data_IF_569613833495
#
_entry.id   IF_569613833495
#
_cell.length_a   1.000
_cell.length_b   1.000
_cell.length_c   1.000
_cell.angle_alpha   90.00
_cell.angle_beta   90.00
_cell.angle_gamma   90.00
#
_symmetry.space_group_name_H-M   'P 1'
#
loop_
_entity.id
_entity.type
_entity.pdbx_description
1 polymer ?
#
# COMPACT_ATOMS: atom_id res chain seq x y z
N UNK A 1 -6.09 -3.69 -17.83
CA UNK A 1 -6.17 -3.31 -16.78
C UNK A 1 -5.17 -3.60 -15.79
N UNK A 2 -4.25 -2.94 -15.79
CA UNK A 2 -2.59 -3.31 -14.79
C UNK A 2 -2.99 -2.83 -13.71
N UNK A 3 -3.85 -2.51 -12.73
CA UNK A 3 -4.08 -2.25 -11.38
C UNK A 3 -4.89 -3.42 -11.11
N UNK A 4 -4.74 -4.05 -9.67
CA UNK A 4 -4.69 -4.73 -9.01
C UNK A 4 -5.70 -4.34 -7.81
N UNK A 5 -7.07 -5.33 -7.99
CA UNK A 5 -7.78 -4.80 -6.71
C UNK A 5 -7.08 -4.65 -5.48
N UNK A 6 -7.55 -4.02 -4.38
CA UNK A 6 -6.76 -3.62 -3.36
C UNK A 6 -8.44 -3.29 -2.70
N UNK A 7 -9.75 -3.85 -2.69
CA UNK A 7 -10.76 -3.78 -2.26
C UNK A 7 -10.73 -4.28 -1.06
N UNK A 8 -9.95 -5.23 -0.61
CA UNK A 8 -10.21 -5.99 0.31
C UNK A 8 -9.98 -5.34 1.68
N UNK A 9 -11.31 -5.78 2.91
CA UNK A 9 -11.40 -5.26 3.80
C UNK A 9 -9.82 -5.34 4.75
N UNK A 10 -9.66 -4.21 5.74
CA UNK A 10 -8.27 -4.33 5.94
C UNK A 10 -8.08 -3.32 7.53
N UNK A 11 -7.41 -4.62 8.27
CA UNK A 11 -6.84 -3.76 9.81
C UNK A 11 -5.70 -3.71 10.24
N UNK A 12 -5.63 -2.96 10.98
CA UNK A 12 -4.50 -2.58 12.17
C UNK A 12 -4.60 -2.89 13.33
N UNK A 13 -3.81 -3.38 13.99
CA UNK A 13 -3.74 -3.81 15.58
C UNK A 13 -2.22 -3.47 16.37
N UNK A 14 -2.43 -3.26 17.46
CA UNK A 14 -1.16 -3.00 18.21
C UNK A 14 -0.55 -4.36 18.82
N UNK A 15 0.47 -4.31 19.09
CA UNK A 15 1.62 -5.58 19.49
C UNK A 15 1.52 -5.86 20.87
N UNK A 16 0.80 -5.73 21.43
CA UNK A 16 -0.02 -6.34 22.74
C UNK A 16 -0.31 -7.60 22.81
N UNK A 17 -0.90 -8.25 23.60
CA UNK A 17 -2.09 -9.07 23.80
C UNK A 17 -3.00 -9.01 23.44
N UNK A 18 -3.57 -8.24 23.65
CA UNK A 18 -5.31 -7.65 23.70
C UNK A 18 -5.38 -7.26 21.64
N UNK A 19 -4.31 -6.57 21.13
CA UNK A 19 -4.17 -6.19 19.92
C UNK A 19 -4.03 -7.69 19.15
N UNK A 20 -3.43 -8.21 19.67
CA UNK A 20 -2.70 -10.19 18.73
C UNK A 20 -4.22 -10.58 18.45
N UNK A 21 -5.07 -10.75 20.05
CA UNK A 21 -6.26 -11.29 19.89
C UNK A 21 -7.54 -10.83 19.19
N UNK A 22 -7.81 -9.75 18.90
CA UNK A 22 -8.54 -8.87 18.18
C UNK A 22 -8.09 -9.37 16.65
N UNK A 23 -6.30 -9.15 16.30
CA UNK A 23 -6.14 -9.21 15.11
C UNK A 23 -6.64 -10.95 14.49
N UNK A 24 -6.69 -11.62 15.40
CA UNK A 24 -7.14 -12.77 14.95
C UNK A 24 -8.39 -13.53 15.05
N UNK A 25 -9.24 -12.90 16.14
CA UNK A 25 -10.36 -12.78 15.94
C UNK A 25 -11.42 -12.44 14.52
N UNK A 26 -10.86 -10.73 14.28
CA UNK A 26 -11.01 -10.08 13.09
C UNK A 26 -11.25 -11.01 11.81
N UNK A 27 -9.55 -11.54 11.47
CA UNK A 27 -9.38 -12.60 10.85
C UNK A 27 -10.10 -13.56 10.42
N UNK A 28 -10.77 -13.85 11.40
CA UNK A 28 -11.88 -15.51 11.62
C UNK A 28 -13.18 -15.21 11.43
N UNK A 29 -13.26 -13.78 11.30
CA UNK A 29 -14.87 -13.80 11.20
C UNK A 29 -14.67 -13.43 9.67
N UNK A 30 -13.59 -12.83 8.93
CA UNK A 30 -13.45 -12.90 7.59
C UNK A 30 -13.45 -13.93 6.49
N UNK A 31 -13.21 -15.11 7.19
CA UNK A 31 -12.99 -16.92 6.71
C UNK A 31 -14.20 -16.94 5.91
N UNK A 32 -14.24 -18.08 4.90
CA UNK A 32 -15.49 -18.44 4.66
C UNK A 32 -15.21 -19.80 3.97
N UNK A 33 -16.27 -20.90 4.35
CA UNK A 33 -15.80 -22.37 3.84
C UNK A 33 -15.03 -22.55 2.93
N UNK A 34 -14.03 -23.41 3.20
CA UNK A 34 -12.71 -23.58 2.13
C UNK A 34 -12.00 -22.28 2.08
N UNK A 35 -12.09 -21.31 3.04
CA UNK A 35 -10.39 -20.53 2.60
C UNK A 35 -9.43 -21.00 3.44
N UNK A 36 -8.23 -20.51 3.17
CA UNK A 36 -6.82 -20.56 4.20
C UNK A 36 -7.08 -19.38 5.07
N UNK A 37 -6.54 -19.59 6.26
CA UNK A 37 -5.89 -18.47 6.70
C UNK A 37 -4.51 -18.43 6.93
N UNK A 38 -4.26 -17.52 6.20
CA UNK A 38 -2.45 -17.23 6.62
C UNK A 38 -1.71 -16.66 7.22
N UNK A 39 -1.02 -16.93 8.18
CA UNK A 39 0.23 -16.19 9.36
C UNK A 39 1.52 -15.93 8.56
N UNK A 40 1.31 -14.26 8.33
CA UNK A 40 2.50 -14.27 7.29
C UNK A 40 3.29 -13.32 8.60
N UNK A 41 4.87 -14.28 8.13
CA UNK A 41 5.73 -13.16 9.35
C UNK A 41 7.24 -13.06 8.29
N UNK A 42 8.22 -12.16 8.80
CA UNK A 42 9.55 -12.03 7.55
C UNK A 42 10.24 -13.29 7.80
N UNK A 43 10.47 -13.85 9.14
CA UNK A 43 11.47 -15.16 9.34
C UNK A 43 10.37 -15.96 9.94
N UNK A 44 10.72 -16.90 9.63
CA UNK A 44 10.01 -18.50 10.63
C UNK A 44 10.28 -18.57 11.87
N UNK A 45 10.98 -17.70 12.65
CA UNK A 45 11.51 -17.58 14.51
C UNK A 45 10.21 -16.80 14.23
N UNK A 46 10.00 -15.71 13.65
CA UNK A 46 9.24 -14.51 14.58
C UNK A 46 7.76 -15.06 15.02
N UNK A 47 7.23 -16.22 14.49
CA UNK A 47 6.63 -16.49 15.10
C UNK A 47 5.96 -17.37 16.35
N UNK A 48 7.45 -17.85 16.89
CA UNK A 48 7.44 -18.08 18.19
C UNK A 48 7.67 -17.06 19.31
N UNK A 49 7.72 -15.82 18.83
CA UNK A 49 7.54 -14.28 19.62
C UNK A 49 6.04 -14.30 19.87
N UNK A 50 5.38 -14.85 19.55
CA UNK A 50 3.90 -15.49 19.79
C UNK A 50 3.30 -15.85 20.14
N UNK A 51 2.75 -16.71 21.59
CA UNK A 51 2.20 -18.05 22.04
C UNK A 51 0.89 -18.10 21.07
N UNK A 52 0.31 -17.02 20.96
CA UNK A 52 -1.41 -17.26 20.89
C UNK A 52 -1.01 -17.49 19.18
N UNK A 53 -0.12 -16.92 18.59
CA UNK A 53 -0.08 -17.03 16.57
C UNK A 53 0.46 -18.48 16.59
N UNK A 54 1.36 -18.73 17.29
CA UNK A 54 2.12 -20.27 17.39
C UNK A 54 0.91 -21.35 18.02
N UNK A 55 0.35 -21.61 18.80
CA UNK A 55 -1.01 -21.91 19.12
C UNK A 55 -2.02 -22.08 18.08
N UNK A 56 -2.10 -21.03 17.32
CA UNK A 56 -3.07 -21.27 16.20
C UNK A 56 -2.86 -21.95 14.86
N UNK A 57 -1.25 -21.71 14.55
CA UNK A 57 -0.88 -22.44 13.67
C UNK A 57 -1.09 -23.61 13.76
N UNK A 58 -0.61 -24.42 15.21
CA UNK A 58 -0.50 -25.84 15.60
C UNK A 58 -1.71 -26.37 15.58
N UNK A 59 -2.89 -25.81 16.22
CA UNK A 59 -4.10 -26.22 16.13
C UNK A 59 -5.44 -26.52 14.74
N UNK A 60 -5.01 -25.76 14.18
CA UNK A 60 -6.01 -25.54 13.12
C UNK A 60 -5.06 -26.00 11.74
N UNK A 61 -5.49 -26.77 10.56
CA UNK A 61 -5.38 -27.43 9.51
C UNK A 61 -5.52 -26.52 8.57
N UNK A 62 -6.21 -25.48 8.48
CA UNK A 62 -6.76 -24.41 7.60
C UNK A 62 -6.12 -23.24 7.76
N UNK A 63 -5.30 -23.16 8.99
CA UNK A 63 -4.18 -22.10 8.84
C UNK A 63 -3.01 -22.91 8.62
N UNK A 64 -2.32 -21.64 7.87
CA UNK A 64 -1.00 -21.64 7.36
C UNK A 64 0.03 -21.07 8.02
N UNK A 65 1.33 -21.02 8.18
CA UNK A 65 2.44 -20.17 8.24
C UNK A 65 3.29 -20.01 7.27
N UNK A 66 3.28 -19.05 6.34
CA UNK A 66 4.30 -18.70 5.21
C UNK A 66 5.71 -17.39 5.84
N UNK A 67 6.63 -17.20 5.06
CA UNK A 67 7.31 -16.21 5.49
C UNK A 67 7.94 -15.54 3.99
N UNK A 68 8.05 -14.14 4.49
CA UNK A 68 8.56 -13.42 3.36
C UNK A 68 9.92 -13.95 2.56
N UNK A 69 10.85 -15.01 3.03
CA UNK A 69 11.40 -15.65 2.38
C UNK A 69 11.32 -17.36 1.61
N UNK A 70 10.45 -17.15 0.39
CA UNK A 70 9.93 -18.18 -0.21
C UNK A 70 8.73 -18.84 -0.34
N UNK A 71 8.24 -17.62 0.96
CA UNK A 71 6.35 -18.50 1.10
C UNK A 71 5.79 -18.05 0.19
N UNK A 72 4.67 -18.75 -0.58
CA UNK A 72 3.74 -18.79 -1.87
C UNK A 72 2.62 -18.86 -1.02
N UNK A 73 1.67 -17.57 -1.49
CA UNK A 73 0.39 -17.44 -0.73
C UNK A 73 -0.55 -18.83 -1.37
N UNK A 74 -0.83 -19.52 -0.15
CA UNK A 74 -2.13 -20.34 -0.42
C UNK A 74 -3.09 -20.54 -1.88
N UNK A 75 -3.09 -20.94 -2.53
CA UNK A 75 -3.96 -21.50 -3.94
C UNK A 75 -5.34 -20.81 -3.33
N UNK A 76 -6.02 -21.43 -2.43
CA UNK A 76 -7.11 -21.19 -2.04
C UNK A 76 -7.13 -19.64 -0.94
N UNK A 77 -8.25 -18.73 -1.50
CA UNK A 77 -7.99 -17.58 -0.68
C UNK A 77 -8.42 -17.39 0.39
N UNK A 78 -8.13 -16.47 1.24
CA UNK A 78 -8.18 -16.17 2.28
C UNK A 78 -8.27 -15.08 3.48
N UNK A 79 -8.21 -14.97 4.47
CA UNK A 79 -7.31 -14.10 4.95
C UNK A 79 -5.76 -13.86 5.54
N UNK A 80 -5.11 -13.00 5.16
CA UNK A 80 -4.02 -12.82 5.51
C UNK A 80 -3.88 -11.66 6.89
N UNK A 81 -2.78 -12.61 8.14
CA UNK A 81 -2.27 -11.83 8.81
C UNK A 81 -1.19 -11.82 8.98
N UNK A 82 -0.57 -10.21 8.51
CA UNK A 82 1.55 -10.06 8.80
C UNK A 82 1.37 -9.81 9.77
N UNK A 83 2.43 -10.23 10.45
CA UNK A 83 2.82 -10.04 11.54
C UNK A 83 4.32 -9.35 11.57
N UNK A 84 4.45 -8.11 12.10
CA UNK A 84 5.73 -7.13 12.16
C UNK A 84 6.42 -7.32 10.79
N UNK A 85 4.99 -6.91 9.25
CA UNK A 85 6.24 -6.27 8.34
C UNK A 85 6.61 -5.29 8.77
N UNK A 86 7.34 -4.97 7.79
CA UNK A 86 7.74 -3.32 6.88
C UNK A 86 7.00 -2.81 5.64
N UNK A 87 6.90 -1.95 5.07
CA UNK A 87 5.94 -1.28 4.01
C UNK A 87 6.73 -1.99 2.78
N UNK A 88 7.76 -2.42 2.57
CA UNK A 88 7.96 -3.12 1.43
C UNK A 88 7.40 -4.80 1.24
N UNK A 89 7.32 -5.30 2.32
CA UNK A 89 6.77 -6.55 2.48
C UNK A 89 5.43 -6.50 2.30
N UNK A 90 4.97 -5.09 2.80
CA UNK A 90 3.00 -5.07 2.79
C UNK A 90 3.04 -5.26 1.01
N UNK A 91 4.20 -4.23 0.35
CA UNK A 91 4.14 -4.23 -1.10
C UNK A 91 4.40 -5.76 -1.73
N UNK A 92 5.15 -6.41 -1.23
CA UNK A 92 5.17 -7.90 -1.84
C UNK A 92 4.28 -8.59 -1.96
N UNK A 93 3.40 -8.53 -0.82
CA UNK A 93 2.39 -9.35 -0.38
C UNK A 93 1.01 -8.87 -1.53
N UNK A 94 1.13 -7.61 -1.91
CA UNK A 94 -0.06 -7.01 -2.61
C UNK A 94 -0.46 -7.66 -3.89
N UNK A 95 0.60 -8.33 -4.40
CA UNK A 95 0.79 -8.91 -5.83
C UNK A 95 0.01 -10.26 -5.85
N UNK A 96 -0.30 -10.93 -4.72
CA UNK A 96 -1.35 -11.82 -4.80
C UNK A 96 -3.17 -11.21 -4.32
N UNK A 97 -3.13 -10.40 -4.87
CA UNK A 97 -3.95 -9.58 -4.33
C UNK A 97 -5.45 -10.84 -3.90
N UNK A 98 -5.40 -11.15 -5.51
CA UNK A 98 -6.32 -12.08 -6.00
C UNK A 98 -6.97 -13.49 -4.69
N UNK A 99 -5.81 -13.53 -4.36
CA UNK A 99 -6.04 -14.74 -3.25
C UNK A 99 -6.34 -14.30 -1.65
N UNK A 100 -6.53 -12.80 -1.42
CA UNK A 100 -6.32 -11.88 -0.10
C UNK A 100 -7.62 -11.40 -0.20
N UNK A 101 -8.66 -12.17 0.91
CA UNK A 101 -9.95 -11.86 0.77
C UNK A 101 -9.90 -11.02 1.93
N UNK A 102 -9.24 -10.64 3.16
CA UNK A 102 -8.72 -9.41 4.07
C UNK A 102 -7.46 -9.34 4.37
N UNK A 103 -6.98 -8.31 4.83
CA UNK A 103 -5.26 -8.28 5.14
C UNK A 103 -5.40 -7.32 6.59
N UNK A 104 -5.01 -8.27 7.88
CA UNK A 104 -4.64 -7.56 9.43
C UNK A 104 -3.22 -7.73 9.39
N UNK A 105 -2.76 -5.73 9.77
CA UNK A 105 -1.31 -6.25 10.47
C UNK A 105 -0.84 -5.93 11.61
N UNK A 106 -0.47 -6.83 12.10
CA UNK A 106 -0.03 -6.36 13.54
C UNK A 106 1.57 -5.57 13.28
N UNK A 107 1.88 -4.22 14.14
CA UNK A 107 2.70 -4.31 13.83
C UNK A 107 3.27 -3.57 15.74
N UNK A 108 4.49 -3.44 15.80
CA UNK A 108 5.64 -2.84 17.04
C UNK A 108 6.06 -1.84 16.13
N UNK A 109 6.14 -1.52 14.89
CA UNK A 109 6.31 0.22 14.60
C UNK A 109 5.61 0.79 14.42
N UNK A 110 4.57 1.58 14.45
CA UNK A 110 3.93 2.05 13.89
C UNK A 110 3.69 3.33 12.71
N UNK A 111 5.63 3.75 13.19
CA UNK A 111 5.53 5.01 11.87
C UNK A 111 5.94 4.67 10.53
N UNK A 112 6.45 2.78 10.56
CA UNK A 112 7.42 2.54 9.81
C UNK A 112 6.20 1.72 8.42
N UNK A 113 4.63 1.59 8.91
CA UNK A 113 3.38 1.50 8.13
C UNK A 113 2.44 2.73 8.21
N UNK A 114 2.94 3.50 9.31
CA UNK A 114 2.09 4.94 8.87
C UNK A 114 1.74 5.74 7.57
N UNK A 115 2.28 5.36 6.47
CA UNK A 115 2.30 5.76 5.34
C UNK A 115 1.00 4.90 4.26
N UNK A 116 1.23 3.01 4.90
CA UNK A 116 -0.31 2.64 4.18
C UNK A 116 -1.26 2.96 4.88
N UNK A 117 -1.30 2.80 5.97
CA UNK A 117 -2.23 3.52 7.35
C UNK A 117 -3.05 4.52 6.50
N UNK A 118 -2.39 5.44 6.38
CA UNK A 118 -3.10 6.27 6.14
C UNK A 118 -4.06 6.46 5.00
N UNK A 119 -3.33 6.14 3.77
CA UNK A 119 -3.45 5.63 2.48
C UNK A 119 -4.93 4.62 2.36
N UNK A 120 -4.67 3.48 3.17
CA UNK A 120 -6.01 2.39 3.08
C UNK A 120 -6.81 2.77 4.39
N UNK A 121 -6.57 3.21 5.25
CA UNK A 121 -7.55 3.88 6.73
C UNK A 121 -8.72 2.32 7.13
N UNK A 122 -6.93 1.74 7.14
CA UNK A 122 -7.71 0.20 7.94
C UNK A 122 -8.58 0.32 9.20
N UNK A 123 -9.64 -0.88 9.53
CA UNK A 123 -9.79 -0.86 10.54
C UNK A 123 -8.84 -0.98 11.99
N UNK A 124 -8.63 -0.18 12.73
CA UNK A 124 -8.04 -0.05 14.09
C UNK A 124 -8.75 -0.68 15.16
N UNK A 125 -8.07 -1.75 15.33
CA UNK A 125 -7.97 -2.58 16.61
C UNK A 125 -6.90 -3.24 17.79
N UNK A 126 -7.82 -3.16 18.93
CA UNK A 126 -7.09 -2.70 19.91
C UNK A 126 -6.55 -1.27 20.33
N UNK A 127 -5.23 -0.69 20.75
CA UNK A 127 -4.79 0.57 21.54
C UNK A 127 -4.83 1.07 19.81
N UNK A 128 -5.42 2.08 19.73
CA UNK A 128 -5.67 3.24 18.54
C UNK A 128 -4.97 4.03 18.77
N UNK A 129 -3.91 4.60 20.19
CA UNK A 129 -3.57 5.50 20.13
C UNK A 129 -1.89 6.34 19.15
N UNK A 130 -1.78 4.89 18.48
CA UNK A 130 -0.67 5.23 17.79
C UNK A 130 -1.33 5.95 16.45
N UNK A 131 -2.54 5.69 15.98
CA UNK A 131 -3.42 6.18 14.68
C UNK A 131 -4.11 7.59 14.91
N UNK A 132 -4.29 8.06 16.21
CA UNK A 132 -4.64 8.99 16.28
C UNK A 132 -4.48 10.20 15.49
N UNK A 133 -3.47 10.15 14.94
CA UNK A 133 -2.76 11.97 13.70
C UNK A 133 -2.38 11.36 12.73
N UNK A 134 -2.97 10.84 12.08
CA UNK A 134 -2.83 10.38 11.00
C UNK A 134 -3.41 11.24 9.79
N UNK A 135 -2.08 11.99 9.25
CA UNK A 135 -2.51 13.46 8.12
C UNK A 135 -1.31 13.29 7.50
N UNK A 136 -1.56 12.70 5.73
CA UNK A 136 -0.71 13.32 5.19
C UNK A 136 -1.79 13.46 3.87
N UNK A 137 -1.80 14.67 3.35
CA UNK A 137 -2.48 15.54 2.78
C UNK A 137 -1.72 15.45 1.21
N UNK A 138 -1.21 14.57 0.62
CA UNK A 138 -1.08 14.72 -0.31
C UNK A 138 -1.27 16.06 -1.34
N UNK A 139 -0.51 16.92 -2.19
CA UNK A 139 -0.84 17.56 -3.04
C UNK A 139 -1.81 16.83 -4.05
N UNK A 140 -2.99 17.72 -4.30
CA UNK A 140 -4.05 16.83 -5.12
C UNK A 140 -3.35 16.70 -6.57
N UNK A 141 -2.61 17.89 -7.76
CA UNK A 141 -1.89 17.42 -8.20
C UNK A 141 -1.23 15.83 -8.36
N UNK A 142 -0.43 16.18 -7.24
CA UNK A 142 0.58 14.32 -6.97
C UNK A 142 -0.35 13.57 -7.16
N UNK A 143 -1.66 13.45 -6.81
CA UNK A 143 -2.71 11.86 -6.90
C UNK A 143 -3.29 12.00 -7.99
N UNK A 144 -3.41 13.05 -8.27
CA UNK A 144 -3.74 12.57 -10.09
C UNK A 144 -2.61 12.25 -11.18
N UNK A 145 -1.22 12.56 -11.14
CA UNK A 145 -0.10 12.09 -10.89
C UNK A 145 0.25 10.75 -11.37
N UNK A 146 -0.37 10.35 -9.72
CA UNK A 146 0.04 9.11 -9.67
C UNK A 146 -1.15 8.49 -10.16
N UNK A 147 -2.50 8.31 -10.07
CA UNK A 147 -3.37 7.93 -11.07
C UNK A 147 -3.03 8.36 -11.97
N UNK A 148 -2.19 8.67 -13.32
CA UNK A 148 -2.58 8.64 -14.53
C UNK A 148 -1.25 7.56 -14.55
N UNK A 149 -0.12 7.37 -13.87
CA UNK A 149 1.00 6.49 -13.63
C UNK A 149 0.21 5.75 -13.37
N UNK A 150 -0.48 4.78 -12.29
CA UNK A 150 -1.25 3.69 -12.05
C UNK A 150 -1.87 3.16 -13.93
N UNK A 151 -2.38 3.59 -14.40
CA UNK A 151 -3.15 3.44 -15.36
C UNK A 151 -1.85 3.19 -16.71
N UNK A 152 -0.98 4.15 -16.62
CA UNK A 152 0.23 4.00 -17.95
C UNK A 152 1.09 2.84 -17.60
N UNK A 153 1.78 2.71 -16.59
CA UNK A 153 2.80 1.87 -16.11
C UNK A 153 2.36 0.13 -16.23
N UNK A 154 3.31 -0.99 -16.69
CA UNK A 154 2.89 -2.50 -16.58
C UNK A 154 3.28 -2.54 -15.31
N UNK A 155 2.02 -3.19 -14.36
CA UNK A 155 2.52 -3.31 -12.65
C UNK A 155 3.07 -4.34 -12.39
N UNK A 156 3.47 -5.53 -13.93
CA UNK A 156 4.50 -7.08 -13.60
C UNK A 156 5.62 -6.03 -13.86
N UNK A 157 6.08 -5.23 -14.11
CA UNK A 157 7.53 -4.27 -14.95
C UNK A 157 8.07 -4.00 -13.49
N UNK A 158 9.62 -3.92 -13.82
CA UNK A 158 9.97 -3.27 -13.16
C UNK A 158 10.17 -1.67 -13.12
N UNK A 159 10.31 -0.46 -12.72
CA UNK A 159 10.03 1.01 -12.66
C UNK A 159 11.72 0.93 -12.61
N UNK A 160 12.98 -0.08 -12.17
CA UNK A 160 14.28 0.15 -12.18
C UNK A 160 14.63 0.71 -13.47
N UNK A 161 14.04 0.36 -14.76
CA UNK A 161 14.67 0.13 -16.03
C UNK A 161 13.70 0.48 -17.21
N UNK A 162 13.83 0.86 -18.44
CA UNK A 162 13.36 0.69 -19.52
C UNK A 162 11.85 1.73 -19.47
N UNK A 163 10.93 1.16 -20.31
CA UNK A 163 10.02 2.62 -20.16
C UNK A 163 9.00 3.02 -18.80
N UNK A 164 8.78 1.93 -18.24
CA UNK A 164 8.16 2.37 -16.99
C UNK A 164 8.75 3.28 -16.21
N UNK A 165 10.47 2.63 -16.05
CA UNK A 165 11.43 3.73 -14.99
C UNK A 165 11.52 5.56 -15.88
N UNK A 166 11.20 5.54 -17.40
CA UNK A 166 11.00 6.80 -17.97
C UNK A 166 9.80 7.75 -17.81
N UNK A 167 8.87 6.74 -17.64
CA UNK A 167 7.59 7.20 -17.53
C UNK A 167 7.64 8.21 -16.08
N UNK A 168 7.95 6.96 -15.05
CA UNK A 168 7.56 7.84 -13.43
C UNK A 168 8.80 8.88 -13.43
N UNK A 169 10.03 8.53 -13.60
CA UNK A 169 10.87 9.57 -13.69
C UNK A 169 10.80 11.20 -14.39
N UNK A 170 10.21 11.17 -15.39
CA UNK A 170 9.51 12.28 -15.69
C UNK A 170 8.56 12.50 -15.58
N UNK A 171 7.48 12.05 -14.74
CA UNK A 171 6.48 12.67 -14.13
C UNK A 171 7.24 13.66 -12.85
N UNK A 172 7.76 12.37 -12.29
CA UNK A 172 8.50 13.13 -10.85
C UNK A 172 9.03 14.27 -11.42
N UNK A 173 10.01 14.80 -12.28
CA UNK A 173 10.51 15.69 -12.70
C UNK A 173 9.83 16.82 -13.10
N UNK A 174 8.64 16.82 -13.75
CA UNK A 174 7.98 17.91 -14.32
C UNK A 174 7.12 17.95 -13.35
N UNK A 175 6.86 17.30 -12.11
CA UNK A 175 6.07 17.81 -11.12
C UNK A 175 7.45 18.71 -10.27
N UNK A 176 8.15 18.63 -9.74
CA UNK A 176 9.72 19.06 -9.24
C UNK A 176 10.20 20.37 -9.61
N UNK A 177 9.81 20.11 -11.35
CA UNK A 177 10.00 21.82 -12.36
C UNK A 177 9.07 22.72 -11.81
N UNK A 178 7.82 22.44 -11.88
CA UNK A 178 6.54 22.76 -11.45
C UNK A 178 6.04 23.22 -10.15
N UNK A 179 7.25 23.37 -9.04
CA UNK A 179 7.57 23.23 -7.59
C UNK A 179 6.45 23.03 -6.76
N UNK A 180 5.47 21.44 -6.96
CA UNK A 180 4.66 20.94 -6.62
C UNK A 180 5.08 20.21 -5.47
N UNK A 181 5.15 20.17 -4.50
CA UNK A 181 5.74 19.43 -3.30
C UNK A 181 5.32 17.75 -2.97
N UNK A 182 6.25 17.06 -3.04
CA UNK A 182 5.88 15.81 -3.18
C UNK A 182 6.79 14.85 -2.10
N UNK A 183 6.35 14.36 -0.97
CA UNK A 183 6.22 13.34 0.11
C UNK A 183 6.32 12.10 -0.56
N UNK A 184 7.76 11.29 -0.58
CA UNK A 184 8.57 10.21 -0.59
C UNK A 184 7.39 9.29 0.21
N UNK A 185 7.12 9.07 1.38
CA UNK A 185 6.48 8.40 1.93
C UNK A 185 5.07 8.30 1.84
N UNK A 186 4.39 9.59 1.74
CA UNK A 186 3.07 9.58 1.59
C UNK A 186 2.92 8.97 -0.35
N UNK A 187 3.43 9.48 -1.06
CA UNK A 187 3.36 8.58 -2.23
C UNK A 187 3.55 7.13 -2.36
N UNK A 188 4.77 6.71 -1.95
CA UNK A 188 4.47 5.33 -1.07
C UNK A 188 3.42 4.40 -1.03
N UNK A 189 2.87 4.89 0.50
CA UNK A 189 1.67 4.57 1.14
C UNK A 189 0.42 4.45 -0.22
N UNK A 190 0.16 5.86 -0.80
CA UNK A 190 -0.50 5.43 -2.01
C UNK A 190 -0.70 5.13 -2.85
N UNK A 191 0.60 4.65 -3.45
CA UNK A 191 0.39 3.53 -4.50
C UNK A 191 0.80 2.27 -4.28
N UNK A 192 0.82 1.64 -2.77
CA UNK A 192 0.42 0.64 -2.36
C UNK A 192 -1.10 -0.06 -2.22
N UNK A 193 -1.90 1.05 -1.81
CA UNK A 193 -3.25 1.15 -1.42
C UNK A 193 -4.36 0.97 -3.15
N UNK A 194 -2.98 1.72 -4.12
CA UNK A 194 -3.38 1.50 -5.47
C UNK A 194 -3.51 0.67 -6.00
N UNK A 195 -2.47 -0.89 -5.60
CA UNK A 195 -2.33 -1.57 -6.28
C UNK A 195 -1.22 -1.51 -6.93
N UNK A 196 -0.03 -1.32 -6.57
CA UNK A 196 1.70 -1.37 -6.72
C UNK A 196 2.20 -2.36 -6.25
N UNK A 197 2.83 -3.19 -6.92
CA UNK A 197 3.08 -4.28 -6.26
C UNK A 197 4.68 -4.46 -5.90
N UNK A 198 5.20 -5.24 -4.99
CA UNK A 198 6.60 -5.70 -5.20
C UNK A 198 7.68 -4.62 -4.71
N UNK A 199 8.87 -4.29 -5.30
CA UNK A 199 9.66 -3.51 -4.90
C UNK A 199 9.23 -1.49 -5.84
N UNK A 200 8.18 -1.94 -6.58
CA UNK A 200 7.99 -0.46 -7.16
C UNK A 200 7.47 0.67 -6.91
N UNK A 201 6.63 0.50 -5.65
CA UNK A 201 6.41 1.41 -4.06
C UNK A 201 7.30 1.98 -3.53
N UNK A 202 9.03 1.10 -3.23
CA UNK A 202 9.48 1.41 -2.49
C UNK A 202 11.01 2.43 -3.73
N UNK A 203 10.73 1.68 -4.46
CA UNK A 203 11.50 2.72 -5.76
C UNK A 203 11.36 4.25 -6.36
N UNK A 204 9.52 3.99 -6.33
CA UNK A 204 9.15 5.75 -6.15
C UNK A 204 9.32 6.12 -4.82
N UNK A 205 9.57 5.97 -3.82
CA UNK A 205 9.44 6.62 -2.43
C UNK A 205 10.87 7.08 -3.00
N UNK A 206 11.96 6.46 -3.47
CA UNK A 206 13.67 6.40 -3.67
C UNK A 206 13.86 7.33 -4.79
N UNK A 207 12.80 7.73 -5.88
CA UNK A 207 13.19 8.63 -6.63
C UNK A 207 12.59 9.89 -6.46
N UNK A 208 11.42 9.38 -5.19
CA UNK A 208 11.14 11.23 -4.91
C UNK A 208 12.31 11.60 -4.03
N UNK A 209 12.77 11.01 -3.26
CA UNK A 209 13.80 11.04 -2.38
C UNK A 209 15.20 12.10 -3.12
N UNK A 210 15.26 11.05 -3.89
CA UNK A 210 16.68 11.31 -4.90
C UNK A 210 16.28 12.89 -5.60
N UNK A 211 14.63 13.20 -5.94
CA UNK A 211 14.93 14.22 -6.87
C UNK A 211 14.51 15.86 -5.77
N UNK A 212 14.20 15.21 -4.55
CA UNK A 212 13.73 16.42 -3.43
C UNK A 212 15.04 16.94 -3.06
N UNK A 213 15.93 15.83 -2.71
CA UNK A 213 17.64 15.84 -2.93
C UNK A 213 18.41 16.84 -3.69
N UNK A 214 18.02 17.28 -4.92
CA UNK A 214 18.35 17.84 -5.84
C UNK A 214 19.33 16.80 -7.07
N UNK A 215 18.52 15.75 -6.86
CA UNK A 215 19.71 14.19 -7.92
C UNK A 215 18.68 14.35 -9.13
N UNK A 216 19.30 14.29 -10.41
CA UNK A 216 18.52 14.14 -11.25
C UNK A 216 18.27 12.90 -12.30
N UNK A 217 17.50 11.95 -11.94
CA UNK A 217 17.66 10.58 -12.65
C UNK A 217 17.56 10.92 -13.52
N UNK A 218 18.02 9.72 -14.26
CA UNK A 218 17.98 9.68 -16.50
C UNK A 218 16.91 9.28 -16.41
N UNK A 219 15.83 10.31 -17.18
CA UNK A 219 14.34 9.58 -18.38
C UNK A 219 14.82 9.80 -19.60
N UNK A 220 14.38 9.11 -20.37
CA UNK A 220 14.12 9.68 -22.43
C UNK A 220 13.11 9.95 -22.43
N UNK A 221 11.88 10.41 -21.74
CA UNK A 221 10.93 10.20 -21.98
C UNK A 221 10.33 12.06 -21.96
N UNK A 222 10.22 12.68 -23.37
CA UNK A 222 9.40 13.94 -23.00
C UNK A 222 8.42 13.84 -22.81
N UNK A 223 7.59 14.80 -21.64
CA UNK A 223 6.12 15.42 -21.74
C UNK A 223 6.01 16.11 -22.60
N UNK A 224 4.45 16.39 -22.51
CA UNK A 224 4.03 17.70 -23.18
C UNK A 224 4.19 18.80 -22.49
N UNK A 225 4.85 19.69 -23.24
CA UNK A 225 4.59 21.21 -21.92
C UNK A 225 3.71 21.66 -21.25
N UNK A 226 2.27 21.27 -21.05
CA UNK A 226 1.10 21.60 -20.98
C UNK A 226 1.25 20.35 -20.00
N UNK A 227 1.55 19.41 -19.52
CA UNK A 227 1.92 18.22 -18.77
C UNK A 227 1.14 18.71 -17.27
N UNK A 228 1.73 19.49 -16.33
CA UNK A 228 1.09 19.30 -15.50
C UNK A 228 0.35 20.37 -15.49
N UNK A 229 0.18 21.52 -16.18
CA UNK A 229 -1.12 21.86 -16.14
C UNK A 229 -2.60 21.19 -16.09
N UNK A 230 -2.63 20.43 -17.18
CA UNK A 230 -3.87 19.26 -17.09
C UNK A 230 -3.88 18.34 -16.28
N UNK A 231 -2.93 18.20 -15.51
CA UNK A 231 -2.97 17.57 -14.03
C UNK A 231 -3.90 18.56 -12.61
N UNK A 232 -3.20 19.60 -12.97
CA UNK A 232 -4.16 20.97 -12.02
C UNK A 232 -5.42 20.72 -12.12
N UNK A 233 -5.78 21.08 -13.69
CA UNK A 233 -7.12 21.03 -14.20
C UNK A 233 -7.89 19.87 -13.29
N UNK A 234 -7.32 18.73 -13.31
CA UNK A 234 -7.95 17.38 -13.07
C UNK A 234 -8.44 17.37 -11.54
N UNK A 235 -6.95 18.05 -11.14
CA UNK A 235 -7.23 18.07 -9.37
C UNK A 235 -8.32 19.40 -9.04
N UNK A 236 -8.51 19.99 -9.36
CA UNK A 236 -9.18 21.53 -8.99
C UNK A 236 -10.83 20.47 -9.79
N UNK A 237 -11.68 20.34 -8.27
CA UNK A 237 -12.89 20.03 -8.36
C UNK A 237 -13.86 20.91 -9.90
N UNK A 238 -14.37 19.85 -10.11
CA UNK A 238 -15.56 20.73 -10.91
C UNK A 238 -16.46 21.46 -10.08
N UNK A 239 -16.87 22.33 -9.59
CA UNK A 239 -17.92 22.85 -9.45
C UNK A 239 -19.61 23.09 -9.99
N UNK A 240 -19.97 21.99 -9.68
CA UNK A 240 -21.48 21.43 -10.58
C UNK A 240 -22.03 22.50 -9.39
N UNK A 241 -22.13 24.01 -10.64
CA UNK A 241 -23.50 25.03 -10.66
C UNK A 241 -24.41 24.43 -10.65
N UNK A 242 -25.33 23.70 -9.47
CA UNK A 242 -26.58 23.41 -9.31
C UNK A 242 -26.94 25.23 -9.51
N UNK A 243 -27.43 25.16 -11.01
CA UNK A 243 -28.25 26.10 -11.49
C UNK A 243 -29.63 25.82 -10.35
N UNK A 244 -30.03 26.46 -9.39
CA UNK A 244 -31.42 26.57 -8.30
C UNK A 244 -32.09 27.75 -9.35
N UNK A 245 -32.63 27.12 -10.97
CA UNK A 245 -33.51 27.72 -11.61
C UNK A 245 -34.88 27.26 -11.30
N UNK A 246 -35.91 27.76 -10.69
CA UNK A 246 -37.07 27.80 -10.60
C UNK A 246 -38.17 26.85 -9.60
N UNK A 247 -38.79 27.38 -9.18
CA UNK A 247 -39.55 28.38 -9.11
C UNK A 247 -41.44 27.98 -9.12
#
# INVERSE_FOLDING_TARGET
MFERDTSYPTAVASNDDEGVDAAIEWCLKQMKTGDTFTVWTSLKSNLKNCTSLERLVQRYDDVVHITGRGGEIPRAPGPVLMVWPDIDEIGQLVRFARQIRALCIITWNADGIRPWVTAMKPEVLGDGSDWEKLSTDLDPVVIEALRSLTLTINHNNTISAGYEKDQVVSVLLALKEAHVSMDADAMQGWVLAHGWSGKNPERLARYVQDINDGKRPRAQRALRADYVDNLRKKATPVETNIDESEG
#
